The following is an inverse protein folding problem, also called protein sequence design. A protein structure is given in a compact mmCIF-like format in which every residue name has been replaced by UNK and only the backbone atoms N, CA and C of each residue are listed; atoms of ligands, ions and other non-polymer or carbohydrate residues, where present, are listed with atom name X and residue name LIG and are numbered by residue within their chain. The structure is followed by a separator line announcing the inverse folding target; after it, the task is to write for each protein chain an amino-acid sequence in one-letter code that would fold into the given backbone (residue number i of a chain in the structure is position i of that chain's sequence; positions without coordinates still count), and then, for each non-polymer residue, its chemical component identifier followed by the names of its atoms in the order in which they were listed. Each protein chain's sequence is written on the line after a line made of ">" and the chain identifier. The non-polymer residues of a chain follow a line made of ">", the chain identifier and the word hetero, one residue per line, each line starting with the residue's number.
data_IF_827366987229
#
_entry.id   IF_827366987229
#
_cell.length_a   1.000
_cell.length_b   1.000
_cell.length_c   1.000
_cell.angle_alpha   90.00
_cell.angle_beta   90.00
_cell.angle_gamma   90.00
#
_symmetry.space_group_name_H-M   'P 1'
#
loop_
_entity.id
_entity.type
_entity.pdbx_description
1 polymer ?
#
# COMPACT_ATOMS: atom_id res chain seq x y z
N UNK A 1 -4.30 -52.55 8.23
CA UNK A 1 -3.45 -51.78 7.78
C UNK A 1 -3.50 -50.36 8.65
N UNK A 2 -2.27 -49.95 8.96
CA UNK A 2 -2.51 -48.69 9.89
C UNK A 2 -2.85 -47.59 9.38
N UNK A 3 -3.90 -46.94 10.49
CA UNK A 3 -4.07 -45.26 9.61
C UNK A 3 -3.12 -44.02 9.81
N UNK A 4 -2.39 -44.66 10.54
CA UNK A 4 -1.29 -43.64 10.55
C UNK A 4 -0.20 -43.09 9.54
N UNK A 5 -0.24 -43.91 8.71
CA UNK A 5 0.24 -43.03 7.33
C UNK A 5 -0.48 -42.08 6.54
N UNK A 6 -1.79 -42.29 7.02
CA UNK A 6 -2.42 -41.17 6.58
C UNK A 6 -2.63 -40.03 7.09
N UNK A 7 -2.55 -40.01 8.59
CA UNK A 7 -2.48 -38.75 9.76
C UNK A 7 -1.25 -38.45 9.83
N UNK A 8 0.08 -38.99 9.20
CA UNK A 8 1.33 -38.49 8.55
C UNK A 8 1.33 -37.45 7.64
N UNK A 9 0.38 -38.11 6.53
CA UNK A 9 0.09 -37.10 5.44
C UNK A 9 -0.83 -36.06 5.29
N UNK A 10 -1.75 -35.96 6.20
CA UNK A 10 -2.34 -35.05 6.49
C UNK A 10 -1.49 -33.80 7.56
N UNK A 11 -0.81 -34.45 8.13
CA UNK A 11 -0.06 -33.55 9.30
C UNK A 11 0.80 -32.80 8.08
N UNK A 12 1.55 -33.16 7.20
CA UNK A 12 2.50 -32.94 6.24
C UNK A 12 1.89 -31.68 5.10
N UNK A 13 0.80 -32.31 4.99
CA UNK A 13 -0.27 -31.48 3.93
C UNK A 13 -0.48 -29.87 5.03
N UNK A 14 -0.54 -29.99 6.18
CA UNK A 14 -0.96 -28.54 7.12
C UNK A 14 0.35 -28.08 7.12
N UNK A 15 1.33 -28.41 7.46
CA UNK A 15 2.38 -27.99 7.56
C UNK A 15 3.16 -26.87 6.29
N UNK A 16 3.15 -27.58 4.97
CA UNK A 16 3.19 -27.12 3.67
C UNK A 16 1.91 -26.09 3.54
N UNK A 17 0.78 -26.10 3.74
CA UNK A 17 0.04 -25.05 3.36
C UNK A 17 0.57 -23.76 4.17
N UNK A 18 0.53 -24.25 5.46
CA UNK A 18 0.74 -23.25 6.35
C UNK A 18 2.14 -22.43 6.57
N UNK A 19 3.25 -23.05 5.60
CA UNK A 19 4.51 -22.66 5.09
C UNK A 19 4.05 -21.48 4.15
N UNK A 20 3.49 -22.23 2.79
CA UNK A 20 2.97 -21.58 1.89
C UNK A 20 2.26 -20.41 1.90
N UNK A 21 1.07 -20.09 3.09
CA UNK A 21 0.26 -19.07 3.34
C UNK A 21 1.39 -18.00 4.41
N UNK A 22 2.06 -18.40 5.45
CA UNK A 22 3.21 -17.63 5.59
C UNK A 22 4.04 -16.78 4.38
N UNK A 23 4.55 -17.28 3.67
CA UNK A 23 5.14 -16.75 2.40
C UNK A 23 4.24 -15.79 1.66
N UNK A 24 3.09 -16.08 1.49
CA UNK A 24 1.91 -15.44 0.87
C UNK A 24 1.84 -13.78 1.47
N UNK A 25 1.69 -14.30 2.85
CA UNK A 25 1.28 -13.09 3.65
C UNK A 25 2.42 -12.10 4.21
N UNK A 26 3.72 -12.43 4.15
CA UNK A 26 5.10 -11.68 4.76
C UNK A 26 5.98 -12.22 3.56
N UNK A 27 5.89 -12.63 2.75
CA UNK A 27 6.99 -13.02 1.79
C UNK A 27 7.29 -12.29 0.70
N UNK A 28 6.05 -11.27 -0.18
CA UNK A 28 5.82 -10.22 -0.95
C UNK A 28 6.28 -8.67 -0.78
N UNK A 29 6.71 -8.40 -1.26
CA UNK A 29 6.86 -6.73 -0.59
C UNK A 29 6.36 -6.16 -1.52
N UNK A 30 5.52 -4.88 -0.80
CA UNK A 30 4.32 -4.07 -1.61
C UNK A 30 5.33 -3.23 -2.77
N UNK A 31 3.96 -2.96 -3.95
CA UNK A 31 4.59 -2.03 -4.47
C UNK A 31 3.86 -0.79 -5.54
N UNK A 32 4.20 -0.14 -6.29
CA UNK A 32 3.19 0.83 -7.04
C UNK A 32 2.62 0.37 -8.00
N UNK A 33 1.60 -0.02 -8.48
CA UNK A 33 0.97 -0.46 -9.76
C UNK A 33 0.49 0.63 -10.51
N UNK A 34 0.43 2.13 -10.41
CA UNK A 34 0.09 3.16 -10.93
C UNK A 34 0.11 4.34 -9.82
N UNK A 35 1.13 5.50 -10.35
CA UNK A 35 0.58 6.81 -10.01
C UNK A 35 0.40 7.54 -10.94
N UNK A 36 -0.07 8.88 -10.63
CA UNK A 36 -0.75 10.05 -11.67
C UNK A 36 -0.51 10.81 -10.55
N UNK A 37 0.04 12.10 -11.78
CA UNK A 37 0.06 13.46 -10.63
C UNK A 37 -0.33 14.54 -11.89
N UNK A 38 -1.34 15.11 -10.94
CA UNK A 38 -2.06 16.07 -11.48
C UNK A 38 -1.74 17.82 -10.62
N UNK A 39 -1.26 18.53 -11.88
CA UNK A 39 -1.09 19.86 -11.17
C UNK A 39 -1.68 20.69 -11.41
N UNK A 40 -2.44 21.64 -10.29
CA UNK A 40 -3.25 22.32 -10.11
C UNK A 40 -2.17 24.01 -10.10
N UNK A 41 -2.34 25.14 -10.97
CA UNK A 41 -1.30 26.24 -10.74
C UNK A 41 -0.07 26.06 -9.37
N UNK A 42 -0.24 25.91 -8.08
CA UNK A 42 0.56 26.18 -7.44
C UNK A 42 0.12 24.62 -6.21
N UNK A 43 -0.55 23.92 -6.51
CA UNK A 43 -0.85 22.88 -5.60
C UNK A 43 -1.01 21.77 -6.72
N UNK A 44 0.23 20.66 -5.73
CA UNK A 44 0.55 19.18 -6.67
C UNK A 44 -0.12 17.91 -6.08
N UNK A 45 -1.49 17.27 -7.37
CA UNK A 45 -1.77 15.77 -6.01
C UNK A 45 -1.31 14.99 -7.04
N UNK A 46 -0.80 14.14 -5.87
CA UNK A 46 -0.46 12.20 -6.40
C UNK A 46 -1.59 11.61 -6.08
N UNK A 47 -2.19 11.10 -7.25
CA UNK A 47 -2.96 9.68 -6.99
C UNK A 47 -2.13 8.40 -7.47
N UNK A 48 -2.13 7.33 -6.09
CA UNK A 48 -1.53 6.18 -5.60
C UNK A 48 -2.16 5.00 -6.09
N UNK A 49 -1.82 4.14 -7.00
CA UNK A 49 -2.48 2.78 -6.72
C UNK A 49 -1.11 2.01 -6.12
N UNK A 50 -1.00 1.59 -4.94
CA UNK A 50 -0.31 0.22 -4.14
C UNK A 50 -0.82 -0.50 -4.07
N UNK A 51 -0.08 -1.32 -3.60
CA UNK A 51 -0.53 -3.22 -4.42
C UNK A 51 0.49 -3.58 -2.97
N UNK A 52 0.02 -3.94 -1.76
CA UNK A 52 0.34 -4.55 -0.60
C UNK A 52 0.71 -6.16 -0.93
N UNK A 53 0.48 -6.96 -1.80
CA UNK A 53 0.59 -8.26 -2.03
C UNK A 53 0.44 -9.38 -0.69
N UNK A 54 -0.35 -8.72 0.20
CA UNK A 54 -0.54 -9.29 1.58
C UNK A 54 -1.92 -10.17 1.06
N UNK A 55 -2.48 -11.43 1.66
CA UNK A 55 -3.58 -11.85 1.80
C UNK A 55 -4.61 -11.09 2.64
N UNK A 56 -4.03 -10.74 3.72
CA UNK A 56 -4.76 -9.82 5.00
C UNK A 56 -4.43 -8.68 5.18
N UNK A 57 -4.88 -7.65 5.33
CA UNK A 57 -4.42 -6.38 6.24
C UNK A 57 -5.35 -6.24 7.55
N UNK A 58 -4.74 -6.72 8.17
CA UNK A 58 -5.57 -6.27 9.84
C UNK A 58 -5.61 -4.85 10.10
N UNK A 59 -4.46 -4.25 10.22
CA UNK A 59 -4.27 -3.04 10.43
C UNK A 59 -4.02 -1.77 8.96
N UNK A 60 -5.26 -1.18 8.71
CA UNK A 60 -5.19 -0.52 7.62
C UNK A 60 -4.70 0.52 7.93
N UNK A 61 -4.38 1.04 9.04
CA UNK A 61 -3.74 2.67 9.68
C UNK A 61 -2.36 2.24 9.06
N UNK A 62 -1.68 1.66 10.05
CA UNK A 62 -0.91 1.07 10.31
C UNK A 62 0.14 0.83 8.71
N UNK A 63 -1.09 -0.04 7.68
CA UNK A 63 -0.84 0.13 6.77
C UNK A 63 -0.40 0.56 5.42
N UNK A 64 -1.34 2.32 5.94
CA UNK A 64 -1.36 3.40 5.11
C UNK A 64 0.18 4.15 5.69
N UNK A 65 0.12 4.09 6.95
CA UNK A 65 1.61 4.71 7.03
C UNK A 65 2.71 4.09 6.90
N UNK A 66 3.04 3.00 6.67
CA UNK A 66 3.94 2.17 5.83
C UNK A 66 4.02 3.03 4.85
N UNK A 67 2.93 2.84 3.63
CA UNK A 67 2.79 3.04 2.33
C UNK A 67 3.55 4.62 2.33
N UNK A 68 2.70 5.50 3.46
CA UNK A 68 2.71 6.80 3.33
C UNK A 68 4.74 7.27 3.16
N UNK A 69 5.49 6.38 4.26
CA UNK A 69 6.80 6.52 4.67
C UNK A 69 7.37 5.98 3.76
N UNK A 70 6.55 4.78 2.57
CA UNK A 70 7.87 4.35 1.74
C UNK A 70 7.26 5.11 0.55
N UNK A 71 6.20 6.10 0.32
CA UNK A 71 6.16 7.10 -0.58
C UNK A 71 7.45 8.52 -0.50
N UNK A 72 7.86 8.85 0.98
CA UNK A 72 7.82 9.87 1.50
C UNK A 72 9.68 9.73 0.99
N UNK A 73 9.83 7.98 1.30
CA UNK A 73 11.77 7.87 1.40
C UNK A 73 11.65 7.31 -0.51
N UNK A 74 11.05 7.78 -1.27
CA UNK A 74 11.23 6.95 -2.45
C UNK A 74 11.48 5.28 -3.10
N UNK A 75 10.87 4.93 -1.58
CA UNK A 75 11.71 3.48 -2.10
C UNK A 75 10.77 2.16 -2.28
N UNK A 76 9.70 3.02 -3.01
CA UNK A 76 9.20 1.81 -4.10
C UNK A 76 9.96 1.35 -5.43
N UNK A 77 9.80 0.18 -5.32
CA UNK A 77 10.70 -0.68 -6.58
C UNK A 77 10.34 -0.38 -8.09
N UNK A 78 9.15 -0.36 -8.07
CA UNK A 78 8.43 -0.07 -9.51
C UNK A 78 8.32 1.44 -9.91
N UNK A 79 7.84 2.32 -9.14
CA UNK A 79 7.87 4.03 -9.18
C UNK A 79 9.32 4.24 -8.39
N UNK A 80 10.20 5.68 -9.58
CA UNK A 80 10.68 6.53 -8.80
C UNK A 80 9.70 7.75 -8.94
N UNK A 81 9.68 8.56 -7.86
CA UNK A 81 8.95 9.85 -7.91
C UNK A 81 10.09 10.80 -8.24
N UNK A 82 9.73 11.95 -8.98
CA UNK A 82 10.49 12.80 -9.45
C UNK A 82 10.76 14.03 -8.49
N UNK A 83 10.91 13.61 -6.82
CA UNK A 83 10.71 14.72 -5.95
C UNK A 83 11.89 15.54 -5.85
N UNK A 84 13.04 15.63 -7.48
CA UNK A 84 13.68 16.45 -7.79
C UNK A 84 13.29 17.94 -8.07
N UNK A 85 12.26 17.81 -9.05
CA UNK A 85 11.36 18.67 -9.82
C UNK A 85 10.24 19.40 -8.63
N UNK A 86 9.52 18.47 -8.30
CA UNK A 86 8.10 19.09 -7.46
C UNK A 86 7.72 17.60 -6.63
N UNK A 87 7.00 18.47 -5.32
CA UNK A 87 7.19 17.22 -4.14
C UNK A 87 5.44 17.22 -3.90
N UNK A 88 4.30 16.51 -4.32
CA UNK A 88 2.91 16.36 -3.92
C UNK A 88 2.82 16.94 -2.26
N UNK A 89 1.61 18.30 -3.04
CA UNK A 89 0.85 18.02 -1.65
C UNK A 89 -0.15 17.93 -0.98
N UNK A 90 -0.59 17.17 -1.33
CA UNK A 90 -1.73 15.94 -1.00
C UNK A 90 -1.40 14.42 -1.70
N UNK A 91 -1.51 13.55 -1.19
CA UNK A 91 -1.76 12.64 -1.09
C UNK A 91 -2.68 11.60 -1.33
N UNK A 92 -3.45 10.67 -2.60
CA UNK A 92 -4.82 10.00 -2.36
C UNK A 92 -3.93 8.70 -2.63
N UNK A 93 -4.45 7.54 -2.46
CA UNK A 93 -3.92 6.01 -2.34
C UNK A 93 -5.11 5.34 -2.11
N UNK A 94 -5.33 4.52 -3.45
CA UNK A 94 -5.97 3.13 -3.32
C UNK A 94 -5.00 2.17 -3.05
N UNK A 95 -5.38 0.87 -2.27
CA UNK A 95 -4.56 0.09 -1.92
C UNK A 95 -5.15 -1.22 -2.22
N UNK A 96 -4.59 -2.06 -2.78
CA UNK A 96 -5.11 -3.31 -3.54
C UNK A 96 -4.28 -4.19 -2.92
N UNK A 97 -4.75 -5.97 -2.64
CA UNK A 97 -4.37 -6.71 -2.19
C UNK A 97 -3.15 -7.31 -3.11
N UNK A 98 -3.26 -7.40 -4.37
CA UNK A 98 -3.00 -7.92 -5.67
C UNK A 98 -2.56 -7.30 -6.76
N UNK A 99 -2.20 -7.29 -7.91
CA UNK A 99 -2.30 -6.45 -9.49
C UNK A 99 -3.63 -7.14 -9.74
N UNK A 100 -4.50 -8.36 -9.76
CA UNK A 100 -5.49 -8.86 -10.20
C UNK A 100 -6.20 -8.50 -9.50
N UNK A 101 -6.37 -7.90 -8.43
CA UNK A 101 -7.80 -7.10 -7.50
C UNK A 101 -7.52 -5.68 -8.36
N UNK A 102 -6.46 -4.94 -8.49
CA UNK A 102 -6.09 -3.88 -8.73
C UNK A 102 -6.75 -3.73 -10.40
N UNK A 103 -6.61 -4.71 -10.86
CA UNK A 103 -6.88 -4.51 -12.31
C UNK A 103 -8.97 -4.75 -12.92
N UNK A 104 -9.42 -5.35 -11.72
CA UNK A 104 -10.83 -5.59 -11.31
C UNK A 104 -11.24 -4.55 -10.54
N UNK A 105 -11.13 -3.52 -10.08
CA UNK A 105 -10.99 -2.51 -8.92
C UNK A 105 -11.68 -3.11 -8.00
N UNK A 106 -10.95 -4.28 -7.29
CA UNK A 106 -11.67 -4.62 -5.79
C UNK A 106 -10.38 -4.23 -4.92
N UNK A 107 -10.57 -3.23 -4.42
CA UNK A 107 -9.70 -2.06 -3.43
C UNK A 107 -10.23 -3.04 -2.31
N UNK A 108 -9.16 -2.99 -0.85
CA UNK A 108 -9.22 -3.41 0.11
C UNK A 108 -9.95 -1.90 0.67
N UNK A 109 -8.99 -0.67 0.53
CA UNK A 109 -9.43 0.62 1.20
C UNK A 109 -8.45 1.88 0.66
N UNK A 110 -9.23 2.90 0.86
CA UNK A 110 -8.52 4.04 0.04
C UNK A 110 -8.03 5.04 1.59
N UNK A 111 -7.20 5.75 1.13
CA UNK A 111 -6.57 6.89 2.11
C UNK A 111 -6.14 8.08 1.62
N UNK A 112 -6.51 9.30 2.06
CA UNK A 112 -5.87 10.28 1.88
C UNK A 112 -4.76 10.90 2.73
N UNK A 113 -3.92 11.81 2.59
CA UNK A 113 -3.18 12.61 3.30
C UNK A 113 -2.65 13.41 2.82
N UNK A 114 -3.28 14.91 3.48
CA UNK A 114 -3.70 15.75 3.37
C UNK A 114 -3.15 16.95 4.18
N UNK A 115 -2.65 18.00 4.05
CA UNK A 115 -2.27 18.91 5.04
C UNK A 115 -3.44 19.35 5.58
N UNK A 116 -3.63 20.29 6.86
CA UNK A 116 -4.36 20.81 7.33
C UNK A 116 -4.91 22.43 6.91
N UNK A 117 -3.80 23.11 6.19
CA UNK A 117 -3.56 24.17 5.07
C UNK A 117 -3.79 24.00 3.64
N UNK A 118 -4.60 24.28 3.04
CA UNK A 118 -4.75 24.36 1.60
C UNK A 118 -3.74 25.21 1.17
N UNK A 119 -2.61 25.91 1.68
CA UNK A 119 -1.73 27.08 1.17
C UNK A 119 -1.02 26.99 -0.18
N UNK A 120 -0.84 25.71 -0.22
CA UNK A 120 0.27 25.03 -1.04
C UNK A 120 1.90 25.21 -0.83
N UNK A 121 1.84 25.55 0.72
CA UNK A 121 3.11 25.76 1.48
C UNK A 121 3.78 24.61 1.97
N UNK A 122 2.95 23.79 2.14
CA UNK A 122 3.20 22.14 3.02
C UNK A 122 3.72 21.48 1.53
N UNK A 123 4.62 20.43 1.71
CA UNK A 123 4.77 18.84 1.58
C UNK A 123 4.80 18.34 1.63
N UNK A 124 5.12 16.87 1.20
CA UNK A 124 4.80 15.47 1.94
C UNK A 124 6.05 14.85 2.57
N UNK A 125 7.45 15.53 2.05
CA UNK A 125 8.49 14.86 2.64
C UNK A 125 8.73 16.46 3.70
N UNK A 126 9.00 17.06 3.92
CA UNK A 126 9.44 18.23 4.63
C UNK A 126 8.61 18.48 5.71
N UNK A 127 7.08 18.60 5.37
CA UNK A 127 6.33 18.84 6.91
C UNK A 127 5.08 17.57 6.90
N UNK A 128 5.74 16.38 7.41
CA UNK A 128 4.70 15.37 7.42
C UNK A 128 4.16 15.15 8.90
N UNK A 129 4.58 16.27 10.17
CA UNK A 129 3.50 16.42 10.84
C UNK A 129 2.57 17.26 10.37
N UNK A 130 2.12 18.49 9.50
CA UNK A 130 0.86 18.85 9.04
C UNK A 130 0.31 18.44 8.81
N UNK A 131 0.51 17.40 7.97
CA UNK A 131 -0.59 16.57 7.34
C UNK A 131 -1.40 15.23 7.85
N UNK A 132 -2.38 14.99 7.60
CA UNK A 132 -3.13 14.17 8.16
C UNK A 132 -3.64 12.98 7.47
N UNK A 133 -3.26 12.28 8.17
CA UNK A 133 -3.89 10.69 7.29
C UNK A 133 -5.12 10.00 7.49
N UNK A 134 -5.86 10.48 6.73
CA UNK A 134 -7.65 10.01 6.59
C UNK A 134 -8.11 8.82 6.12
N UNK A 135 -8.33 7.64 6.32
CA UNK A 135 -9.05 6.43 5.94
C UNK A 135 -10.48 6.79 5.27
N UNK A 136 -10.35 6.60 3.99
CA UNK A 136 -11.41 6.41 3.35
C UNK A 136 -12.30 5.21 3.20
N UNK A 137 -13.58 4.90 2.86
CA UNK A 137 -14.08 3.13 2.57
C UNK A 137 -13.85 3.07 0.86
N UNK A 138 -13.40 2.10 0.03
CA UNK A 138 -13.08 2.08 -1.36
C UNK A 138 -14.63 2.09 -1.89
N UNK A 139 -15.05 2.94 -2.65
CA UNK A 139 -15.89 2.81 -3.24
C UNK A 139 -16.25 1.75 -4.72
#
# INVERSE_FOLDING_TARGET
>A
MSKGWLISWIIGIIVVTGCYLGYLQYGRDMDVYSSHVTSFDNYEEERLVAVVNKLYVADKKACAEEIVKRCRENSFKSVRFSYDQAIPNALYVTVYGSDWQAKHGNAIFSFSYLPNDVSGTYNIVDNPEEFILKLEQAD
#
